data_IF_365023167111
#
_entry.id   IF_365023167111
#
_cell.length_a   1.000
_cell.length_b   1.000
_cell.length_c   1.000
_cell.angle_alpha   90.00
_cell.angle_beta   90.00
_cell.angle_gamma   90.00
#
_symmetry.space_group_name_H-M   'P 1'
#
loop_
_entity.id
_entity.type
_entity.pdbx_description
1 polymer ?
#
# COMPACT_ATOMS: atom_id res chain seq x y z
N UNK A 1 23.67 -67.41 31.49
CA UNK A 1 23.10 -66.15 32.26
C UNK A 1 23.02 -64.90 31.46
N UNK A 2 21.82 -65.07 31.31
CA UNK A 2 20.95 -63.75 30.48
C UNK A 2 20.46 -62.58 31.24
N UNK A 3 20.87 -61.47 31.27
CA UNK A 3 19.97 -60.71 32.07
C UNK A 3 19.07 -59.67 30.83
N UNK A 4 18.08 -60.35 30.73
CA UNK A 4 17.02 -59.67 29.62
C UNK A 4 16.48 -57.70 30.41
N UNK A 5 17.47 -57.63 29.94
CA UNK A 5 17.55 -55.71 29.99
C UNK A 5 16.70 -55.33 29.43
N UNK A 6 14.98 -55.11 29.95
CA UNK A 6 13.82 -54.66 29.40
C UNK A 6 14.22 -53.06 29.36
N UNK A 7 14.19 -52.63 28.03
CA UNK A 7 14.22 -50.97 27.98
C UNK A 7 13.29 -50.53 27.92
N UNK A 8 12.70 -49.67 29.11
CA UNK A 8 11.62 -48.32 29.19
C UNK A 8 11.52 -48.23 27.75
N UNK A 9 10.67 -48.66 26.95
CA UNK A 9 9.78 -47.36 26.03
C UNK A 9 9.15 -46.03 26.37
N UNK A 10 9.45 -45.44 26.73
CA UNK A 10 9.30 -43.76 26.98
C UNK A 10 7.74 -44.14 26.04
N UNK A 11 7.33 -44.25 26.90
CA UNK A 11 5.46 -43.71 26.32
C UNK A 11 5.40 -42.25 25.86
N UNK A 12 5.32 -42.44 24.20
CA UNK A 12 4.93 -40.83 23.61
C UNK A 12 3.77 -40.15 24.11
N UNK A 13 4.35 -39.44 24.46
CA UNK A 13 2.97 -38.39 24.99
C UNK A 13 2.50 -37.51 24.03
N UNK A 14 1.74 -38.02 23.26
CA UNK A 14 1.01 -37.14 22.10
C UNK A 14 -0.08 -35.95 22.26
N UNK A 15 -0.01 -35.07 21.57
CA UNK A 15 -0.78 -33.68 22.06
C UNK A 15 -2.18 -34.10 22.32
N UNK A 16 -2.62 -33.42 23.33
CA UNK A 16 -4.61 -34.07 23.19
C UNK A 16 -5.33 -32.57 22.86
N UNK A 17 -6.20 -33.35 22.05
CA UNK A 17 -7.28 -32.70 21.25
C UNK A 17 -8.02 -31.47 22.47
N UNK A 18 -7.39 -31.69 23.43
CA UNK A 18 -8.05 -30.42 24.20
C UNK A 18 -7.14 -29.41 24.02
N UNK A 19 -5.94 -29.05 24.46
CA UNK A 19 -4.62 -28.47 24.29
C UNK A 19 -4.91 -28.10 22.78
N UNK A 20 -5.01 -28.48 21.88
CA UNK A 20 -5.35 -27.95 20.13
C UNK A 20 -6.32 -27.07 20.64
N UNK A 21 -7.68 -27.05 21.26
CA UNK A 21 -9.12 -26.67 21.06
C UNK A 21 -8.28 -24.98 21.92
N UNK A 22 -7.79 -25.10 23.04
CA UNK A 22 -7.45 -24.39 23.54
C UNK A 22 -6.39 -23.28 22.93
N UNK A 23 -5.75 -23.64 22.32
CA UNK A 23 -4.71 -23.37 21.05
C UNK A 23 -5.68 -22.16 19.67
N UNK A 24 -6.46 -23.09 19.31
CA UNK A 24 -7.29 -22.25 18.42
C UNK A 24 -7.98 -21.44 19.17
N UNK A 25 -8.76 -21.77 20.05
CA UNK A 25 -9.64 -20.38 20.78
C UNK A 25 -8.70 -19.35 21.02
N UNK A 26 -7.57 -19.36 21.48
CA UNK A 26 -6.83 -18.10 21.84
C UNK A 26 -6.52 -17.57 20.74
N UNK A 27 -6.01 -18.48 19.48
CA UNK A 27 -5.42 -17.45 18.42
C UNK A 27 -6.60 -16.98 17.73
N UNK A 28 -8.01 -17.40 18.14
CA UNK A 28 -9.23 -16.98 17.44
C UNK A 28 -9.20 -15.46 17.81
N UNK A 29 -9.24 -15.45 19.46
CA UNK A 29 -9.52 -13.68 19.65
C UNK A 29 -8.42 -13.11 19.62
N UNK A 30 -6.97 -13.65 19.20
CA UNK A 30 -5.63 -12.31 18.59
C UNK A 30 -6.07 -11.95 17.04
N UNK A 31 -6.55 -12.78 16.58
CA UNK A 31 -6.58 -12.38 15.10
C UNK A 31 -7.71 -12.28 14.17
N UNK A 32 -8.43 -11.84 15.67
CA UNK A 32 -9.98 -10.67 15.12
C UNK A 32 -9.51 -9.15 15.46
N UNK A 33 -8.52 -8.85 16.37
CA UNK A 33 -7.91 -8.03 16.09
C UNK A 33 -6.69 -7.30 15.54
N UNK A 34 -5.84 -8.33 15.89
CA UNK A 34 -4.48 -8.07 14.24
C UNK A 34 -5.23 -7.98 13.22
N UNK A 35 -6.05 -8.28 12.52
CA UNK A 35 -6.15 -8.94 10.91
C UNK A 35 -6.71 -7.65 10.70
N UNK A 36 -7.70 -6.61 11.05
CA UNK A 36 -7.70 -5.31 11.11
C UNK A 36 -6.79 -4.63 11.04
N UNK A 37 -6.11 -4.35 11.83
CA UNK A 37 -4.98 -3.62 12.48
C UNK A 37 -4.14 -3.52 11.65
N UNK A 38 -3.17 -5.00 11.16
CA UNK A 38 -2.38 -5.02 9.91
C UNK A 38 -3.11 -4.97 8.82
N UNK A 39 -4.41 -5.01 8.41
CA UNK A 39 -5.20 -4.20 7.18
C UNK A 39 -4.90 -2.40 6.79
N UNK A 40 -4.97 -2.13 8.05
CA UNK A 40 -4.81 -1.00 8.24
C UNK A 40 -3.62 0.02 7.95
N UNK A 41 -2.48 -0.46 8.70
CA UNK A 41 -1.43 -0.60 8.49
C UNK A 41 -0.22 -0.37 7.13
N UNK A 42 -1.26 -1.82 6.64
CA UNK A 42 -0.73 -2.05 4.82
C UNK A 42 -1.24 -1.09 3.97
N UNK A 43 -2.55 -0.89 4.48
CA UNK A 43 -3.52 0.46 3.54
C UNK A 43 -2.47 1.62 3.84
N UNK A 44 -1.97 2.28 5.18
CA UNK A 44 -1.50 3.32 5.22
C UNK A 44 0.09 3.73 4.50
N UNK A 45 0.82 1.93 4.35
CA UNK A 45 1.66 2.00 4.04
C UNK A 45 1.67 2.34 2.31
N UNK A 46 0.64 1.96 1.77
CA UNK A 46 0.41 1.81 0.51
C UNK A 46 -0.10 3.40 -0.31
N UNK A 47 -0.72 4.18 0.33
CA UNK A 47 -1.00 5.25 0.57
C UNK A 47 0.29 6.31 0.68
N UNK A 48 0.79 6.13 1.43
CA UNK A 48 2.32 6.90 1.60
C UNK A 48 3.13 6.63 0.80
N UNK A 49 3.15 5.28 0.11
CA UNK A 49 4.03 5.06 -0.64
C UNK A 49 3.70 5.40 -2.35
N UNK A 50 2.12 6.10 -2.63
CA UNK A 50 1.72 6.37 -3.34
C UNK A 50 2.26 8.09 -3.78
N UNK A 51 1.80 8.66 -2.39
CA UNK A 51 2.73 9.99 -2.18
C UNK A 51 3.45 10.15 -2.54
N UNK A 52 4.74 9.53 -2.14
CA UNK A 52 6.45 9.61 -2.21
C UNK A 52 6.81 9.40 -3.85
N UNK A 53 5.87 8.23 -4.46
CA UNK A 53 5.81 8.24 -5.47
C UNK A 53 5.66 9.21 -6.67
N UNK A 54 4.20 9.94 -6.14
CA UNK A 54 4.17 11.15 -7.19
C UNK A 54 4.78 12.67 -7.40
N UNK A 55 5.54 12.61 -5.68
CA UNK A 55 5.67 13.97 -5.41
C UNK A 55 6.60 14.12 -6.23
N UNK A 56 7.78 13.90 -6.88
CA UNK A 56 8.67 14.08 -7.84
C UNK A 56 8.67 14.68 -9.54
N UNK A 57 7.10 13.83 -9.79
CA UNK A 57 6.52 14.77 -10.95
C UNK A 57 5.76 15.41 -10.79
N UNK A 58 4.67 15.74 -9.70
CA UNK A 58 3.79 17.43 -9.24
C UNK A 58 4.92 18.26 -9.92
N UNK A 59 6.23 18.32 -8.83
CA UNK A 59 7.15 19.29 -9.26
C UNK A 59 7.72 19.95 -10.41
N UNK A 60 7.88 19.29 -11.34
CA UNK A 60 7.99 18.99 -12.64
C UNK A 60 6.77 19.30 -13.41
N UNK A 61 5.44 19.01 -13.08
CA UNK A 61 4.81 19.35 -13.54
C UNK A 61 4.22 20.88 -13.41
N UNK A 62 4.61 21.02 -12.19
CA UNK A 62 3.97 22.80 -11.93
C UNK A 62 5.46 23.46 -12.79
N UNK A 63 6.17 23.22 -13.09
CA UNK A 63 7.60 23.81 -14.09
C UNK A 63 7.22 23.64 -15.43
N UNK A 64 6.30 22.70 -15.70
CA UNK A 64 6.13 22.33 -17.17
C UNK A 64 5.25 23.60 -17.45
N UNK A 65 4.03 23.63 -16.09
CA UNK A 65 2.80 23.67 -16.57
C UNK A 65 3.22 25.62 -16.13
N UNK A 66 3.78 26.09 -15.61
CA UNK A 66 3.58 27.88 -15.57
C UNK A 66 4.91 28.29 -16.92
N UNK A 67 5.97 27.29 -17.01
CA UNK A 67 6.69 27.82 -17.86
C UNK A 67 6.93 27.06 -19.07
N UNK A 68 6.52 26.37 -19.51
CA UNK A 68 6.53 25.14 -20.52
C UNK A 68 7.89 24.79 -20.95
N UNK A 69 8.85 24.78 -19.98
CA UNK A 69 10.09 23.64 -19.73
C UNK A 69 9.87 22.25 -19.80
N UNK A 70 10.39 21.72 -20.79
CA UNK A 70 10.46 20.23 -20.36
C UNK A 70 8.92 19.55 -20.01
N UNK A 71 7.77 20.16 -20.37
CA UNK A 71 6.45 19.23 -20.93
C UNK A 71 6.85 18.00 -21.36
N UNK A 72 7.26 18.00 -22.66
CA UNK A 72 7.33 16.34 -23.03
C UNK A 72 8.39 15.34 -22.57
N UNK A 73 9.38 16.01 -21.87
CA UNK A 73 10.23 14.83 -21.39
C UNK A 73 9.21 14.33 -20.21
N UNK A 74 8.85 15.25 -19.41
CA UNK A 74 8.14 14.26 -18.40
C UNK A 74 6.65 13.73 -18.85
N UNK A 75 6.56 13.69 -20.21
CA UNK A 75 5.03 13.66 -20.49
C UNK A 75 5.12 12.38 -20.56
N UNK A 76 6.50 11.82 -21.86
CA UNK A 76 6.91 10.75 -21.93
C UNK A 76 7.26 10.10 -20.44
N UNK A 77 8.46 11.02 -19.43
CA UNK A 77 8.59 10.05 -18.39
C UNK A 77 7.07 9.14 -17.45
N UNK A 78 6.13 9.99 -17.40
CA UNK A 78 4.98 9.95 -16.60
C UNK A 78 4.63 8.49 -17.99
N UNK A 79 4.16 8.47 -19.19
CA UNK A 79 4.19 7.26 -20.52
C UNK A 79 4.66 6.24 -20.08
N UNK A 80 5.82 6.34 -19.57
CA UNK A 80 6.95 5.00 -19.22
C UNK A 80 6.94 4.15 -17.90
N UNK A 81 6.29 4.97 -16.93
CA UNK A 81 5.99 4.85 -15.44
C UNK A 81 4.78 4.07 -14.75
N UNK A 82 5.09 2.55 -15.21
CA UNK A 82 3.51 1.92 -14.96
C UNK A 82 2.59 2.03 -13.64
N UNK A 83 3.35 2.79 -12.74
CA UNK A 83 2.22 3.40 -11.76
C UNK A 83 1.45 4.59 -11.78
N UNK A 84 1.84 5.04 -13.04
CA UNK A 84 1.27 6.20 -13.10
C UNK A 84 0.21 6.33 -14.42
N UNK A 85 -1.06 7.22 -14.66
CA UNK A 85 -1.98 6.85 -15.34
C UNK A 85 -0.75 8.04 -16.48
N UNK A 86 -1.44 7.03 -18.11
CA UNK A 86 -0.60 7.66 -19.29
C UNK A 86 -1.91 9.54 -19.34
N UNK A 87 -0.85 10.69 -19.64
CA UNK A 87 -1.15 11.91 -19.37
C UNK A 87 -0.38 12.68 -20.52
N UNK A 88 -0.94 14.13 -21.19
CA UNK A 88 0.16 14.69 -22.06
C UNK A 88 0.17 15.80 -20.87
N UNK A 89 1.16 16.19 -20.78
CA UNK A 89 1.47 17.83 -19.74
C UNK A 89 1.84 19.00 -20.79
N UNK A 90 1.27 19.75 -20.64
CA UNK A 90 1.44 20.75 -21.62
C UNK A 90 1.32 22.58 -20.68
N UNK A 91 2.22 23.23 -21.15
CA UNK A 91 1.91 24.89 -20.69
C UNK A 91 0.53 25.14 -20.57
N UNK A 92 0.33 25.69 -19.65
CA UNK A 92 -1.15 26.71 -19.02
C UNK A 92 -2.48 25.74 -19.14
N UNK A 93 -2.06 24.27 -18.94
CA UNK A 93 -3.09 23.24 -19.01
C UNK A 93 -2.82 22.43 -17.67
N UNK A 94 -3.87 22.41 -17.07
CA UNK A 94 -4.41 21.40 -16.22
C UNK A 94 -3.84 20.29 -16.14
N UNK A 95 -3.57 19.38 -15.11
CA UNK A 95 -2.82 18.27 -15.20
C UNK A 95 -3.47 17.52 -13.87
N UNK A 96 -4.11 15.87 -14.20
CA UNK A 96 -4.48 15.34 -13.26
C UNK A 96 -3.33 13.95 -13.24
N UNK A 97 -2.69 13.87 -12.46
CA UNK A 97 -1.35 13.44 -12.52
C UNK A 97 -1.89 11.83 -11.05
N UNK A 98 -2.09 10.44 -11.60
CA UNK A 98 -2.96 9.28 -10.70
C UNK A 98 -1.95 8.48 -10.23
N UNK A 99 -1.17 8.26 -9.80
CA UNK A 99 0.01 7.48 -8.86
C UNK A 99 -0.90 5.81 -8.02
N UNK A 100 -0.68 4.80 -8.70
CA UNK A 100 -1.49 3.54 -8.19
C UNK A 100 -0.47 2.85 -7.21
N UNK A 101 -0.89 2.55 -5.88
CA UNK A 101 0.03 1.77 -4.76
C UNK A 101 -0.90 1.12 -4.09
N UNK A 102 -1.17 -0.28 -5.47
CA UNK A 102 -1.33 -1.35 -5.27
C UNK A 102 -3.08 -1.24 -4.58
N UNK A 103 -3.58 -1.50 -3.52
CA UNK A 103 -5.11 -0.46 -3.12
C UNK A 103 -5.04 0.27 -2.44
N UNK A 104 -4.34 1.03 -2.84
CA UNK A 104 -4.45 3.06 -2.86
C UNK A 104 -4.14 3.89 -3.95
N UNK A 105 -4.33 4.94 -4.24
CA UNK A 105 -4.43 5.56 -5.50
C UNK A 105 -4.42 7.50 -4.85
N UNK A 106 -2.93 7.82 -5.32
CA UNK A 106 -3.09 9.70 -5.06
C UNK A 106 -3.12 10.10 -6.68
N UNK A 107 -4.20 10.99 -6.49
CA UNK A 107 -4.21 11.97 -7.36
C UNK A 107 -4.08 13.41 -7.32
N UNK A 108 -2.76 13.63 -7.84
CA UNK A 108 -2.37 15.47 -7.66
C UNK A 108 -2.75 16.43 -9.19
N UNK A 109 -3.88 16.77 -8.65
CA UNK A 109 -4.90 17.86 -9.17
C UNK A 109 -3.95 18.93 -9.10
N UNK A 110 -2.92 19.05 -10.54
CA UNK A 110 -2.17 20.65 -10.61
C UNK A 110 -3.18 21.06 -11.44
N UNK A 111 -3.28 22.36 -11.05
CA UNK A 111 -3.85 23.67 -12.20
C UNK A 111 -3.54 24.37 -12.94
N UNK A 112 -3.87 24.39 -14.02
CA UNK A 112 -3.34 25.66 -15.08
C UNK A 112 -2.20 26.60 -14.50
N UNK A 113 -2.51 27.09 -13.54
CA UNK A 113 -1.60 28.46 -12.49
C UNK A 113 -0.49 27.21 -11.84
N UNK A 114 -0.15 26.28 -11.49
CA UNK A 114 0.49 25.61 -10.90
C UNK A 114 0.16 25.45 -9.60
N UNK A 115 -1.20 25.59 -9.18
CA UNK A 115 -1.82 24.97 -7.77
C UNK A 115 -2.05 23.55 -7.82
N UNK A 116 -1.88 23.49 -6.44
CA UNK A 116 -1.72 21.36 -6.38
C UNK A 116 -2.69 21.44 -5.08
N UNK A 117 -3.83 20.39 -5.74
CA UNK A 117 -4.77 19.73 -4.62
C UNK A 117 -4.35 18.24 -4.81
N UNK A 118 -4.30 17.06 -3.53
CA UNK A 118 -3.91 15.75 -3.65
C UNK A 118 -5.14 15.18 -2.92
N UNK A 119 -5.61 14.14 -3.55
CA UNK A 119 -7.23 13.57 -3.42
C UNK A 119 -6.31 11.85 -2.93
N UNK A 120 -6.49 11.05 -2.50
CA UNK A 120 -5.86 9.75 -2.31
C UNK A 120 -7.28 8.53 -1.89
N UNK A 121 -7.50 7.64 -3.03
CA UNK A 121 -8.58 7.06 -2.80
C UNK A 121 -8.16 5.30 -2.87
N UNK A 122 -9.01 4.44 -2.76
CA UNK A 122 -8.86 3.49 -2.62
C UNK A 122 -8.97 2.68 -4.41
N UNK A 123 -8.38 1.99 -4.50
CA UNK A 123 -8.47 0.95 -5.90
C UNK A 123 -9.08 -0.44 -6.05
N UNK A 124 -9.19 -1.07 -4.50
CA UNK A 124 -9.30 -2.26 -4.98
C UNK A 124 -10.13 -2.74 -3.48
N UNK A 125 -10.23 -3.75 -3.16
CA UNK A 125 -10.90 -4.13 -1.87
C UNK A 125 -10.14 -4.18 -0.42
N UNK A 126 -8.50 -4.36 -0.41
CA UNK A 126 -7.97 -4.46 0.32
C UNK A 126 -7.64 -2.97 1.04
N UNK A 127 -8.05 -1.78 1.21
CA UNK A 127 -7.83 -0.44 1.63
C UNK A 127 -9.39 -0.27 1.34
N UNK A 128 -9.73 1.13 2.24
CA UNK A 128 -10.76 1.93 2.23
C UNK A 128 -10.27 3.44 2.31
N UNK A 129 -11.18 4.45 1.50
CA UNK A 129 -10.44 5.70 1.06
C UNK A 129 -10.03 6.36 2.32
N UNK A 130 -10.63 6.39 3.23
CA UNK A 130 -9.54 6.70 4.89
C UNK A 130 -8.63 6.67 5.02
N UNK A 131 -8.36 5.13 4.94
CA UNK A 131 -6.82 4.74 4.93
C UNK A 131 -5.94 5.30 4.00
N UNK A 132 -6.40 5.27 2.73
CA UNK A 132 -5.40 6.04 1.73
C UNK A 132 -5.18 7.11 2.23
N UNK A 133 -5.94 7.87 2.98
CA UNK A 133 -6.01 9.57 2.72
C UNK A 133 -4.79 9.63 4.09
N UNK A 134 -5.41 8.85 5.23
CA UNK A 134 -4.55 8.99 6.32
C UNK A 134 -2.99 8.72 6.15
N UNK A 135 -2.73 6.80 5.11
CA UNK A 135 -1.59 7.03 4.55
C UNK A 135 -0.55 8.17 4.13
N UNK A 136 -1.03 8.66 3.08
CA UNK A 136 -0.96 9.69 2.38
C UNK A 136 -0.70 10.69 2.94
N UNK A 137 -1.26 10.93 4.72
CA UNK A 137 -1.05 12.29 5.05
C UNK A 137 -1.79 13.73 4.87
N UNK A 138 -3.00 13.35 4.48
CA UNK A 138 -3.55 14.25 3.71
C UNK A 138 -5.11 14.37 4.50
#
# INVERSE_FOLDING_TARGET
MNKFQRGMKKAQKGFTLIELMIVVAIIGILASVAVPAYKEYVAASQGGAAMKGIGGYVSQTQTCIGSGIGCNQLTNAINVENALADITVTQDNAALLVWTADACSVTANVSNIGGVNYIANNVTAGATDAQCITGAGL
#
